data_IF_416009879940
#
_entry.id   IF_416009879940
#
_cell.length_a   1.000
_cell.length_b   1.000
_cell.length_c   1.000
_cell.angle_alpha   90.00
_cell.angle_beta   90.00
_cell.angle_gamma   90.00
#
_symmetry.space_group_name_H-M   'P 1'
#
loop_
_entity.id
_entity.type
_entity.pdbx_description
1 polymer ?
#
# COMPACT_ATOMS: atom_id res chain seq x y z
N UNK A 1 5.99 -10.49 26.46
CA UNK A 1 4.76 -9.13 26.22
C UNK A 1 5.38 -8.38 25.61
N UNK A 2 4.95 -7.69 24.10
CA UNK A 2 5.81 -6.92 23.14
C UNK A 2 4.91 -5.82 24.29
N UNK A 3 6.48 -4.71 24.39
CA UNK A 3 5.88 -3.44 25.17
C UNK A 3 5.03 -2.53 24.93
N UNK A 4 3.91 -1.55 25.38
CA UNK A 4 3.59 -0.29 24.12
C UNK A 4 4.87 0.77 24.15
N UNK A 5 5.09 0.18 23.27
CA UNK A 5 6.17 1.11 22.43
C UNK A 5 5.43 2.35 21.70
N UNK A 6 5.55 3.74 21.93
CA UNK A 6 4.92 5.20 21.19
C UNK A 6 4.57 4.35 19.95
N UNK A 7 3.27 4.87 19.29
CA UNK A 7 3.53 4.30 17.80
C UNK A 7 4.69 5.18 16.98
N UNK A 8 5.56 4.57 16.36
CA UNK A 8 6.78 5.25 15.44
C UNK A 8 6.32 5.89 14.52
N UNK A 9 6.62 7.30 14.29
CA UNK A 9 6.21 7.98 12.82
C UNK A 9 7.16 7.56 11.89
N UNK A 10 6.75 7.89 10.94
CA UNK A 10 7.52 7.17 9.59
C UNK A 10 8.01 8.79 9.65
N UNK A 11 9.61 8.73 8.81
CA UNK A 11 10.63 9.90 8.90
C UNK A 11 9.98 11.35 8.11
N UNK A 12 8.74 10.13 6.57
CA UNK A 12 8.30 12.00 6.07
C UNK A 12 7.28 12.47 6.74
N UNK A 13 6.77 11.89 7.65
CA UNK A 13 5.95 12.98 8.70
C UNK A 13 6.37 14.09 9.66
N UNK A 14 7.13 13.91 10.16
CA UNK A 14 8.55 14.73 10.86
C UNK A 14 8.36 16.35 10.44
N UNK A 15 8.70 16.75 9.15
CA UNK A 15 8.48 17.86 8.82
C UNK A 15 7.56 18.99 9.13
N UNK A 16 6.29 17.77 8.77
CA UNK A 16 4.52 18.52 8.62
C UNK A 16 4.45 18.86 9.83
N UNK A 17 4.76 17.60 11.17
CA UNK A 17 4.23 17.68 12.51
C UNK A 17 4.97 18.67 13.27
N UNK A 18 6.11 18.79 12.96
CA UNK A 18 7.03 20.34 13.22
C UNK A 18 6.27 21.72 13.11
N UNK A 19 6.16 21.47 11.66
CA UNK A 19 5.20 22.86 10.96
C UNK A 19 4.40 23.52 11.44
N UNK A 20 3.27 22.23 11.35
CA UNK A 20 2.26 22.42 12.18
C UNK A 20 2.20 22.72 13.86
N UNK A 21 3.04 21.99 14.82
CA UNK A 21 3.33 22.27 15.98
C UNK A 21 3.47 23.74 15.76
N UNK A 22 4.76 24.36 15.13
CA UNK A 22 5.14 25.49 15.47
C UNK A 22 3.47 26.67 15.17
N UNK A 23 3.12 26.09 13.69
CA UNK A 23 1.83 27.00 13.64
C UNK A 23 0.68 27.08 14.92
N UNK A 24 0.61 26.21 15.49
CA UNK A 24 -0.10 25.99 16.84
C UNK A 24 0.05 26.77 18.02
N UNK A 25 0.96 27.28 17.82
CA UNK A 25 2.15 27.66 18.96
C UNK A 25 1.64 29.24 18.59
N UNK A 26 1.73 29.90 17.08
CA UNK A 26 1.13 30.80 16.62
C UNK A 26 0.32 31.47 16.80
N UNK A 27 -1.08 30.23 16.55
CA UNK A 27 -1.81 30.92 16.18
C UNK A 27 -2.68 30.69 17.57
N UNK A 28 -2.14 30.13 18.40
CA UNK A 28 -2.25 30.30 20.07
C UNK A 28 -2.21 31.70 20.62
N UNK A 29 -1.12 32.67 20.40
CA UNK A 29 -0.61 33.58 20.26
C UNK A 29 -1.45 34.67 19.66
N UNK A 30 -2.22 34.59 18.84
CA UNK A 30 -3.30 35.19 18.41
C UNK A 30 -5.11 35.05 18.66
N UNK A 31 -5.19 33.70 18.78
CA UNK A 31 -6.41 33.70 19.49
C UNK A 31 -6.54 32.45 19.74
N UNK A 32 -6.36 31.69 21.18
CA UNK A 32 -6.44 30.27 22.01
C UNK A 32 -7.71 29.38 21.14
N UNK A 33 -8.75 29.78 20.54
CA UNK A 33 -9.44 28.32 19.09
C UNK A 33 -9.09 28.20 17.92
N UNK A 34 -8.27 29.12 17.52
CA UNK A 34 -7.40 29.23 16.41
C UNK A 34 -6.18 27.92 16.74
N UNK A 35 -5.50 28.24 17.83
CA UNK A 35 -4.48 27.44 18.49
C UNK A 35 -4.47 25.72 18.76
N UNK A 36 -6.15 25.76 19.31
CA UNK A 36 -6.56 24.53 19.66
C UNK A 36 -7.00 23.89 18.44
N UNK A 37 -7.66 24.60 16.99
CA UNK A 37 -7.39 23.86 15.58
C UNK A 37 -6.15 23.53 15.36
N UNK A 38 -5.77 23.87 15.02
CA UNK A 38 -3.89 23.49 15.10
C UNK A 38 -3.50 22.53 15.51
N UNK A 39 -3.66 22.32 17.03
CA UNK A 39 -3.39 21.39 17.26
C UNK A 39 -3.50 20.18 17.44
N UNK A 40 -4.91 20.22 17.02
CA UNK A 40 -5.75 18.65 17.21
C UNK A 40 -5.18 18.49 15.49
N UNK A 41 -5.19 19.49 14.33
CA UNK A 41 -4.62 19.18 13.10
C UNK A 41 -3.24 18.53 13.50
N UNK A 42 -2.12 18.60 13.91
CA UNK A 42 -0.73 18.44 14.21
C UNK A 42 -0.86 16.62 15.27
N UNK A 43 -1.75 16.92 15.77
CA UNK A 43 -2.37 15.11 16.09
C UNK A 43 -2.38 14.24 15.15
N UNK A 44 -3.75 15.03 14.37
CA UNK A 44 -3.85 13.93 13.75
C UNK A 44 -3.16 13.82 12.32
N UNK A 45 -1.99 14.58 12.45
CA UNK A 45 -1.18 14.92 11.01
C UNK A 45 0.31 13.64 11.67
N UNK A 46 0.01 13.63 12.78
CA UNK A 46 0.62 12.58 13.48
C UNK A 46 0.53 10.99 13.70
N UNK A 47 -1.10 11.06 13.45
CA UNK A 47 -2.28 10.08 13.66
C UNK A 47 -1.59 9.66 12.00
N UNK A 48 -1.78 10.28 11.15
CA UNK A 48 -1.81 10.17 9.63
C UNK A 48 -0.23 9.55 9.46
N UNK A 49 0.80 10.31 10.16
CA UNK A 49 2.06 9.07 9.77
C UNK A 49 2.54 8.09 10.24
N UNK A 50 1.65 8.07 11.50
CA UNK A 50 1.99 6.71 12.02
C UNK A 50 1.98 5.13 11.06
N UNK A 51 3.38 4.68 11.90
CA UNK A 51 3.77 3.57 10.91
C UNK A 51 4.27 2.62 12.46
N UNK A 52 3.05 1.38 12.43
CA UNK A 52 3.13 0.62 13.36
C UNK A 52 3.61 -0.51 13.18
N UNK A 53 4.57 -0.90 14.41
CA UNK A 53 5.22 -2.76 13.81
C UNK A 53 4.09 -3.64 13.60
N UNK A 54 4.15 -4.19 12.52
CA UNK A 54 3.25 -5.62 12.36
C UNK A 54 4.01 -7.29 12.54
N UNK A 55 3.00 -8.32 12.69
CA UNK A 55 3.54 -9.64 12.81
C UNK A 55 3.31 -10.14 11.42
N UNK A 56 3.96 -10.19 10.95
CA UNK A 56 4.43 -10.73 9.14
C UNK A 56 4.15 -12.54 9.28
N UNK A 57 3.49 -13.42 8.70
CA UNK A 57 3.19 -14.27 8.89
C UNK A 57 4.29 -14.85 7.50
N UNK A 58 5.71 -15.53 8.19
CA UNK A 58 6.54 -16.35 7.77
C UNK A 58 6.57 -17.40 6.84
N UNK A 59 5.60 -18.01 6.72
CA UNK A 59 5.58 -19.06 5.78
C UNK A 59 5.54 -18.81 3.98
N UNK A 60 6.48 -19.89 3.39
CA UNK A 60 6.70 -19.47 2.35
C UNK A 60 5.40 -19.91 1.42
N UNK A 61 5.61 -18.55 0.17
CA UNK A 61 4.23 -19.15 -0.65
C UNK A 61 3.01 -17.64 -0.33
N UNK A 62 2.92 -17.05 1.00
CA UNK A 62 2.05 -16.56 1.08
C UNK A 62 2.15 -15.03 0.43
N UNK A 63 1.10 -14.33 -0.29
CA UNK A 63 1.19 -12.92 -0.63
C UNK A 63 0.25 -12.43 0.59
N UNK A 64 1.06 -11.55 1.29
CA UNK A 64 0.52 -10.53 2.34
C UNK A 64 0.17 -9.23 1.81
N UNK A 65 -1.38 -8.84 2.26
CA UNK A 65 -1.73 -7.16 2.10
C UNK A 65 -0.35 -6.50 1.86
N UNK A 66 -0.21 -5.50 0.99
CA UNK A 66 0.87 -4.68 0.89
C UNK A 66 0.65 -2.91 1.65
N UNK A 67 -0.93 -3.04 1.89
CA UNK A 67 -1.28 -1.86 2.46
C UNK A 67 -2.35 -1.97 3.37
N UNK A 68 -3.13 -1.15 4.63
CA UNK A 68 -3.96 -0.79 4.64
C UNK A 68 -5.44 -0.43 4.09
N UNK A 69 -6.39 -1.09 4.47
CA UNK A 69 -7.25 -0.21 3.32
C UNK A 69 -8.72 -1.44 3.25
N UNK A 70 -9.07 -1.05 2.29
CA UNK A 70 -10.23 -2.03 2.12
C UNK A 70 -10.39 -2.13 0.75
N UNK A 71 -10.92 -3.58 0.27
CA UNK A 71 -10.53 -4.01 -1.10
C UNK A 71 -11.79 -3.60 -1.41
N UNK A 72 -11.24 -3.14 -2.79
CA UNK A 72 -12.35 -2.67 -4.27
C UNK A 72 -12.65 -4.30 -4.71
N UNK A 73 -13.64 -4.28 -5.85
CA UNK A 73 -13.79 -5.40 -6.42
C UNK A 73 -12.47 -5.58 -7.22
N UNK A 74 -12.65 -6.96 -7.10
CA UNK A 74 -11.56 -7.70 -7.70
C UNK A 74 -11.84 -8.21 -8.73
N UNK A 75 -10.81 -7.78 -9.83
CA UNK A 75 -10.92 -7.72 -11.31
C UNK A 75 -9.94 -8.68 -12.20
N UNK A 76 -10.32 -9.26 -12.89
CA UNK A 76 -8.65 -9.42 -14.13
C UNK A 76 -8.97 -8.02 -15.10
N UNK A 77 -7.44 -7.31 -14.83
CA UNK A 77 -7.08 -6.48 -15.90
C UNK A 77 -5.69 -6.69 -16.29
N UNK A 78 -5.60 -6.09 -17.47
CA UNK A 78 -4.01 -5.87 -17.79
C UNK A 78 -3.00 -5.73 -17.02
N UNK A 79 -1.94 -5.61 -16.36
CA UNK A 79 -0.73 -5.32 -15.85
C UNK A 79 -0.44 -3.66 -16.83
N UNK A 80 -0.22 -2.35 -16.00
CA UNK A 80 0.15 -1.40 -17.02
C UNK A 80 1.29 -2.09 -17.84
N UNK A 81 1.49 -1.47 -18.53
CA UNK A 81 2.62 -1.81 -19.53
C UNK A 81 4.24 -1.18 -19.40
N UNK A 82 4.15 -0.59 -18.57
CA UNK A 82 5.93 0.07 -17.80
C UNK A 82 5.88 -0.85 -17.08
N UNK A 83 5.49 -2.08 -16.46
CA UNK A 83 5.70 -3.23 -15.84
C UNK A 83 5.96 -4.48 -16.46
N UNK A 84 6.18 -4.65 -17.95
CA UNK A 84 6.41 -5.44 -18.50
C UNK A 84 5.96 -6.89 -18.64
N UNK A 85 4.92 -6.90 -17.78
CA UNK A 85 4.65 -8.23 -17.30
C UNK A 85 3.55 -8.60 -18.47
N UNK A 86 3.45 -8.49 -19.65
CA UNK A 86 2.49 -8.83 -20.98
C UNK A 86 1.73 -8.21 -20.91
N UNK A 87 0.21 -8.64 -21.38
CA UNK A 87 -1.21 -7.89 -22.19
C UNK A 87 -2.05 -9.16 -21.85
N UNK A 88 -1.94 -10.08 -21.06
CA UNK A 88 -3.01 -10.73 -20.70
C UNK A 88 -3.11 -10.54 -19.10
N UNK A 89 -4.89 -10.84 -18.73
CA UNK A 89 -5.17 -10.02 -17.99
C UNK A 89 -4.91 -10.46 -16.49
N UNK A 90 -4.12 -10.40 -15.29
CA UNK A 90 -4.05 -10.84 -14.16
C UNK A 90 -5.43 -10.62 -13.51
N UNK A 91 -5.44 -11.45 -12.17
CA UNK A 91 -6.00 -11.15 -11.18
C UNK A 91 -5.32 -9.88 -10.75
N UNK A 92 -6.16 -8.29 -10.38
CA UNK A 92 -6.06 -7.37 -9.82
C UNK A 92 -6.71 -7.46 -8.31
N UNK A 93 -6.39 -7.10 -7.32
CA UNK A 93 -6.80 -7.13 -5.84
C UNK A 93 -5.85 -5.35 -5.49
N UNK A 94 -7.31 -4.74 -5.71
CA UNK A 94 -6.86 -3.11 -4.94
C UNK A 94 -7.27 -2.79 -3.74
N UNK A 95 -6.66 -2.08 -3.20
CA UNK A 95 -7.02 -1.81 -1.97
C UNK A 95 -7.03 -0.10 -1.54
N UNK A 96 -8.21 0.33 -1.47
CA UNK A 96 -8.44 1.54 -1.50
C UNK A 96 -7.87 2.39 0.21
N UNK A 97 -6.87 3.22 -0.03
CA UNK A 97 -6.43 3.58 1.85
C UNK A 97 -7.29 4.90 1.77
N UNK A 98 -8.29 5.37 2.68
CA UNK A 98 -8.74 6.30 3.13
C UNK A 98 -7.99 7.32 4.26
N UNK A 99 -7.73 8.77 4.13
CA UNK A 99 -7.32 9.52 5.43
C UNK A 99 -6.91 8.81 6.85
N UNK A 100 -7.37 8.01 7.16
CA UNK A 100 -7.53 7.64 8.60
C UNK A 100 -6.62 6.30 8.56
N UNK A 101 -6.50 5.37 7.35
CA UNK A 101 -5.90 4.24 7.39
C UNK A 101 -4.21 4.46 7.58
N UNK A 102 -3.29 3.69 7.61
CA UNK A 102 -1.93 3.68 7.56
C UNK A 102 -1.46 3.70 6.31
N UNK A 103 -0.27 4.50 5.51
CA UNK A 103 -0.56 4.76 4.21
C UNK A 103 1.15 4.08 3.97
N UNK A 104 1.81 3.80 4.95
CA UNK A 104 3.32 3.05 4.82
C UNK A 104 3.15 1.30 4.11
N UNK A 105 3.18 1.34 2.85
CA UNK A 105 3.19 0.29 2.38
C UNK A 105 4.24 -0.48 2.80
N UNK A 106 3.89 -1.94 2.39
CA UNK A 106 5.24 -3.21 2.80
C UNK A 106 5.04 -4.32 1.82
N UNK A 107 5.83 -4.85 1.38
CA UNK A 107 6.27 -5.85 0.49
C UNK A 107 5.64 -7.00 0.77
N UNK A 108 4.58 -7.73 -0.40
CA UNK A 108 3.37 -8.40 -0.33
C UNK A 108 3.98 -9.62 0.21
N UNK A 109 5.16 -10.12 -0.58
CA UNK A 109 6.08 -11.08 -0.96
C UNK A 109 7.25 -11.39 -1.22
N UNK A 110 8.42 -12.22 -0.71
CA UNK A 110 9.98 -12.11 -0.65
C UNK A 110 10.05 -12.58 -2.10
N UNK A 111 11.22 -11.83 -2.78
CA UNK A 111 12.00 -11.58 -3.96
C UNK A 111 13.04 -10.46 -4.45
N UNK A 112 12.73 -10.80 -5.85
CA UNK A 112 13.92 -9.46 -6.48
C UNK A 112 12.94 -8.28 -7.38
N UNK A 113 13.50 -7.21 -7.07
CA UNK A 113 12.36 -5.99 -7.58
C UNK A 113 13.50 -6.21 -9.17
N UNK A 114 12.47 -6.28 -9.91
CA UNK A 114 13.00 -6.50 -11.30
C UNK A 114 12.82 -5.55 -12.01
N UNK A 115 11.62 -4.57 -11.97
CA UNK A 115 11.83 -3.24 -12.93
C UNK A 115 10.71 -2.22 -11.27
N UNK A 116 11.23 -1.01 -11.51
CA UNK A 116 10.43 0.23 -11.01
C UNK A 116 10.68 1.24 -11.82
N UNK A 117 9.21 1.58 -12.13
CA UNK A 117 8.43 2.99 -13.09
C UNK A 117 7.48 3.54 -12.77
N UNK A 118 8.31 4.65 -12.52
CA UNK A 118 7.83 5.85 -12.11
C UNK A 118 6.85 6.46 -13.61
N UNK A 119 5.50 6.76 -13.25
CA UNK A 119 4.32 7.93 -14.26
C UNK A 119 4.12 9.18 -13.59
N UNK A 120 4.43 10.33 -14.45
CA UNK A 120 4.02 11.19 -13.75
C UNK A 120 1.93 11.05 -14.38
N UNK A 121 1.20 11.63 -13.34
CA UNK A 121 -0.52 11.42 -14.05
C UNK A 121 -1.14 12.69 -13.83
N UNK A 122 -2.41 12.48 -13.00
CA UNK A 122 -3.05 13.42 -12.87
C UNK A 122 -3.29 13.15 -11.49
N UNK A 123 -4.09 13.79 -10.67
CA UNK A 123 -4.84 13.51 -9.20
C UNK A 123 -5.82 13.25 -9.27
N UNK A 124 -6.79 12.17 -9.55
CA UNK A 124 -8.62 12.23 -8.96
C UNK A 124 -8.28 11.17 -8.08
N UNK A 125 -10.08 11.01 -7.93
CA UNK A 125 -10.04 9.91 -6.56
C UNK A 125 -9.76 8.98 -7.18
N UNK A 126 -8.46 8.23 -6.42
CA UNK A 126 -8.34 6.69 -6.29
C UNK A 126 -9.23 5.57 -6.64
N UNK A 127 -10.81 5.52 -5.82
CA UNK A 127 -11.54 4.82 -6.04
C UNK A 127 -12.41 4.25 -6.82
N UNK A 128 -11.63 4.96 -7.99
CA UNK A 128 -12.66 5.23 -9.59
C UNK A 128 -11.48 4.23 -10.41
N UNK A 129 -11.99 3.24 -10.86
CA UNK A 129 -11.25 2.35 -12.41
C UNK A 129 -10.22 2.97 -13.03
N UNK A 130 -10.59 3.86 -13.43
CA UNK A 130 -9.88 4.59 -14.39
C UNK A 130 -8.70 5.36 -13.95
N UNK A 131 -8.86 5.65 -12.51
CA UNK A 131 -7.46 6.08 -11.43
C UNK A 131 -6.26 5.65 -11.82
N UNK A 132 -6.50 4.02 -12.55
CA UNK A 132 -4.67 3.66 -12.75
C UNK A 132 -4.62 4.11 -13.86
N UNK A 133 -5.52 4.51 -14.99
CA UNK A 133 -5.15 4.75 -16.16
C UNK A 133 -4.78 6.31 -16.21
N UNK A 134 -4.81 7.25 -15.63
CA UNK A 134 -4.56 8.50 -15.38
C UNK A 134 -3.75 9.33 -14.36
N UNK A 135 -3.59 8.57 -13.05
CA UNK A 135 -3.04 9.29 -11.94
C UNK A 135 -1.68 8.96 -11.70
N UNK A 136 -0.77 9.70 -11.41
CA UNK A 136 0.71 9.68 -11.13
C UNK A 136 0.48 8.18 -10.00
N UNK A 137 1.13 7.45 -10.67
CA UNK A 137 1.83 6.22 -10.01
C UNK A 137 3.27 6.09 -9.83
N UNK A 138 3.47 4.63 -8.97
CA UNK A 138 4.95 3.75 -9.09
C UNK A 138 4.48 2.47 -8.96
N UNK A 139 5.29 1.97 -10.85
CA UNK A 139 5.02 0.14 -10.56
C UNK A 139 6.15 -0.44 -9.64
N UNK A 140 6.03 -1.44 -9.41
CA UNK A 140 7.44 -2.75 -9.21
C UNK A 140 6.87 -3.75 -9.59
N UNK A 141 7.34 -4.66 -10.04
CA UNK A 141 7.54 -5.96 -10.57
C UNK A 141 8.70 -6.83 -9.77
N UNK A 142 7.97 -7.88 -9.48
CA UNK A 142 8.75 -8.38 -8.20
C UNK A 142 8.80 -10.07 -8.92
N UNK A 143 10.21 -10.65 -9.39
CA UNK A 143 10.49 -12.03 -9.16
C UNK A 143 9.97 -12.68 -7.77
N UNK A 144 9.33 -13.71 -7.28
CA UNK A 144 9.33 -13.90 -6.31
C UNK A 144 10.25 -15.01 -6.14
N UNK A 145 10.72 -15.59 -4.84
CA UNK A 145 11.66 -16.52 -5.11
C UNK A 145 10.92 -18.22 -5.72
N UNK A 146 11.90 -18.77 -6.08
CA UNK A 146 11.48 -20.12 -6.98
C UNK A 146 10.86 -21.10 -6.02
N UNK A 147 9.15 -21.57 -6.42
CA UNK A 147 8.28 -22.37 -5.80
C UNK A 147 9.29 -23.58 -5.71
N UNK A 148 8.76 -24.29 -5.19
CA UNK A 148 9.25 -25.66 -4.81
C UNK A 148 9.09 -26.63 -6.68
N UNK A 149 8.29 -25.86 -7.10
CA UNK A 149 8.50 -26.56 -8.61
C UNK A 149 9.27 -26.27 -9.97
N UNK A 150 10.38 -25.58 -9.15
CA UNK A 150 11.18 -24.46 -10.18
C UNK A 150 10.71 -23.26 -10.95
N UNK A 151 9.54 -22.83 -10.79
CA UNK A 151 8.26 -21.63 -11.86
C UNK A 151 8.84 -20.43 -11.12
N UNK A 152 9.58 -19.31 -12.19
CA UNK A 152 9.38 -18.08 -11.40
C UNK A 152 8.10 -17.58 -12.17
N UNK A 153 8.06 -16.99 -11.13
CA UNK A 153 6.75 -16.01 -10.78
C UNK A 153 6.85 -14.61 -10.87
N UNK A 154 6.46 -14.12 -11.11
CA UNK A 154 6.31 -12.59 -11.10
C UNK A 154 5.19 -12.01 -10.45
N UNK A 155 5.06 -10.71 -9.69
CA UNK A 155 4.08 -10.37 -9.35
C UNK A 155 4.42 -8.07 -9.31
N UNK A 156 2.95 -8.07 -9.43
CA UNK A 156 3.06 -6.71 -10.01
C UNK A 156 2.62 -5.92 -8.84
N UNK A 157 2.87 -4.43 -8.29
CA UNK A 157 2.73 -4.01 -7.52
C UNK A 157 2.50 -2.24 -8.19
N UNK A 158 1.09 -1.39 -7.38
CA UNK A 158 1.04 -0.45 -8.44
C UNK A 158 0.28 0.59 -7.23
N UNK A 159 1.73 1.18 -7.09
CA UNK A 159 0.99 2.43 -6.32
C UNK A 159 0.60 4.02 -6.58
N UNK A 160 -0.87 4.23 -6.29
CA UNK A 160 -1.67 5.08 -7.36
C UNK A 160 -2.20 6.19 -6.61
N UNK A 161 -1.31 7.69 -6.55
CA UNK A 161 -1.76 8.86 -5.95
C UNK A 161 -3.34 9.12 -6.22
N UNK A 162 -4.38 9.27 -4.95
CA UNK A 162 -5.59 10.20 -5.15
C UNK A 162 -5.50 11.80 -5.09
N UNK A 163 -6.34 12.19 -4.96
CA UNK A 163 -6.87 13.36 -4.98
C UNK A 163 -6.21 14.07 -4.65
N UNK A 164 -5.80 13.62 -2.92
CA UNK A 164 -5.06 14.46 -2.86
C UNK A 164 -3.86 14.30 -1.97
N UNK A 165 -3.35 12.90 -2.73
CA UNK A 165 -2.16 12.34 -2.40
C UNK A 165 -0.67 13.37 -3.43
N UNK A 166 -0.12 13.84 -3.21
CA UNK A 166 0.91 14.60 -3.61
C UNK A 166 2.59 14.41 -4.02
N UNK A 167 2.79 13.17 -3.73
CA UNK A 167 3.78 12.12 -3.50
C UNK A 167 3.76 10.93 -3.23
N UNK A 168 4.15 9.83 -4.44
CA UNK A 168 4.40 8.36 -4.12
C UNK A 168 6.00 8.27 -3.36
N UNK A 169 5.93 7.84 -2.02
CA UNK A 169 7.85 7.81 -1.68
C UNK A 169 7.87 5.94 -1.90
N UNK A 170 9.03 5.45 -2.57
CA UNK A 170 9.27 4.49 -2.81
C UNK A 170 10.89 4.17 -2.32
N UNK A 171 11.35 3.57 -1.66
CA UNK A 171 12.79 3.04 -1.24
C UNK A 171 13.22 2.12 -1.87
N UNK A 172 12.29 1.22 -2.08
CA UNK A 172 13.65 0.18 -3.00
C UNK A 172 13.66 0.69 -4.51
N UNK A 173 14.53 -0.55 -5.19
CA UNK A 173 15.53 0.19 -6.35
C UNK A 173 15.23 -0.89 -7.16
N UNK A 174 15.70 -1.23 -8.44
CA UNK A 174 15.73 -2.43 -9.56
C UNK A 174 16.85 -2.96 -8.58
N UNK A 175 16.64 -4.25 -9.10
CA UNK A 175 17.59 -5.38 -8.49
C UNK A 175 17.85 -5.55 -6.88
N UNK A 176 17.31 -4.77 -6.15
CA UNK A 176 16.82 -5.17 -4.84
C UNK A 176 16.73 -6.58 -4.29
N UNK A 177 17.14 -7.22 -3.18
CA UNK A 177 16.06 -8.02 -2.80
C UNK A 177 15.15 -7.23 -1.87
N UNK A 178 14.44 -8.03 -1.52
CA UNK A 178 12.86 -7.59 -0.54
C UNK A 178 12.10 -8.43 0.19
N UNK A 179 11.70 -8.35 1.50
CA UNK A 179 11.17 -9.26 2.71
C UNK A 179 9.62 -9.14 2.17
N UNK A 180 9.01 -10.14 2.68
CA UNK A 180 7.44 -10.41 2.53
C UNK A 180 7.11 -9.12 4.24
N UNK A 181 6.50 -8.21 4.16
CA UNK A 181 6.22 -7.36 5.19
C UNK A 181 7.15 -6.46 5.53
N UNK A 182 8.39 -6.16 5.12
CA UNK A 182 9.49 -5.10 4.41
C UNK A 182 8.46 -4.11 4.14
N UNK A 183 9.00 -2.79 4.61
CA UNK A 183 8.40 -1.55 4.60
C UNK A 183 8.79 -1.41 3.12
N UNK A 184 8.79 -0.64 1.93
CA UNK A 184 8.85 -0.52 0.97
C UNK A 184 8.71 1.11 0.31
N UNK A 185 7.68 1.70 0.88
CA UNK A 185 7.45 3.01 0.74
C UNK A 185 5.75 3.86 1.37
N UNK A 186 5.36 4.93 1.06
CA UNK A 186 4.02 5.01 1.23
C UNK A 186 3.41 6.33 0.13
N UNK A 187 2.60 6.28 0.18
CA UNK A 187 1.72 7.35 -0.33
C UNK A 187 0.84 8.02 0.68
N UNK A 188 0.88 9.64 0.15
CA UNK A 188 0.32 11.17 1.05
C UNK A 188 -0.81 11.23 1.05
N UNK A 189 -1.40 10.97 1.68
CA UNK A 189 -3.31 11.39 1.62
C UNK A 189 -4.03 10.86 0.13
N UNK A 190 -4.52 9.55 1.31
CA UNK A 190 -5.72 8.63 0.26
C UNK A 190 -5.24 8.51 -0.91
N UNK A 191 -5.08 7.46 -1.69
CA UNK A 191 -4.78 6.89 -2.42
C UNK A 191 -4.98 5.17 -2.51
N UNK A 192 -4.65 4.06 -3.52
CA UNK A 192 -4.81 3.20 -4.10
C UNK A 192 -3.63 2.26 -4.03
N UNK A 193 -3.52 1.17 -4.01
CA UNK A 193 -2.40 0.11 -4.22
C UNK A 193 -3.05 -1.47 -4.93
N UNK A 194 -2.67 -1.41 -6.32
CA UNK A 194 -3.07 -2.47 -6.71
C UNK A 194 -1.70 -3.61 -6.47
N UNK A 195 -2.72 -5.05 -6.36
CA UNK A 195 -1.44 -5.91 -6.74
C UNK A 195 -2.10 -6.67 -8.10
N UNK A 196 -1.02 -7.43 -8.96
CA UNK A 196 -1.59 -8.16 -10.17
C UNK A 196 -0.42 -9.35 -9.57
N UNK A 197 -1.63 -10.14 -9.42
CA UNK A 197 -1.41 -11.44 -8.77
C UNK A 197 -0.60 -12.62 -9.99
N UNK A 198 -0.19 -13.45 -9.64
CA UNK A 198 0.96 -14.56 -10.87
C UNK A 198 -0.50 -15.20 -11.56
N UNK A 199 -0.68 -15.69 -12.59
CA UNK A 199 -1.47 -16.86 -13.48
C UNK A 199 -1.96 -17.74 -12.71
N UNK A 200 -3.11 -17.88 -12.35
CA UNK A 200 -3.42 -18.81 -11.99
C UNK A 200 -3.76 -18.44 -10.44
N UNK A 201 -3.44 -17.63 -9.90
CA UNK A 201 -3.31 -17.42 -8.44
C UNK A 201 -5.02 -16.78 -8.14
N UNK A 202 -5.11 -17.51 -7.10
CA UNK A 202 -6.96 -16.84 -6.59
C UNK A 202 -6.90 -16.34 -5.80
N UNK A 203 -7.60 -15.33 -5.20
CA UNK A 203 -7.81 -14.14 -4.27
C UNK A 203 -8.20 -14.79 -3.18
N UNK A 204 -7.61 -14.70 -1.82
CA UNK A 204 -7.86 -15.29 -0.52
C UNK A 204 -9.20 -14.50 0.37
N UNK A 205 -8.99 -13.12 -0.81
CA UNK A 205 -10.43 -11.76 0.03
C UNK A 205 -10.85 -11.51 -1.16
N UNK A 206 -12.14 -11.53 -0.25
CA UNK A 206 -13.12 -10.24 -0.85
C UNK A 206 -13.17 -8.80 -1.16
N UNK A 207 -14.10 -8.24 -2.10
CA UNK A 207 -14.37 -6.57 -2.08
C UNK A 207 -15.25 -6.44 -0.78
N UNK A 208 -15.12 -5.11 -0.46
CA UNK A 208 -15.33 -5.00 0.53
C UNK A 208 -14.75 -5.39 2.22
N UNK A 209 -13.81 -5.68 1.95
CA UNK A 209 -13.13 -6.77 3.43
C UNK A 209 -12.27 -5.70 3.35
N UNK A 210 -11.59 -5.46 5.30
CA UNK A 210 -11.32 -4.49 5.20
C UNK A 210 -9.16 -5.34 5.90
N UNK A 211 -7.96 -4.89 5.42
CA UNK A 211 -6.93 -5.45 5.62
C UNK A 211 -6.15 -4.58 6.21
N UNK A 212 -5.02 -5.66 6.93
CA UNK A 212 -4.04 -4.90 7.26
C UNK A 212 -2.50 -5.03 6.67
N UNK A 213 -1.66 -4.14 6.32
CA UNK A 213 -0.61 -4.28 5.82
C UNK A 213 0.41 -5.47 6.56
N UNK A 214 0.98 -6.04 5.67
CA UNK A 214 1.94 -7.20 6.25
C UNK A 214 1.69 -8.14 7.19
N UNK A 215 -0.06 -8.33 7.19
CA UNK A 215 -0.44 -9.06 8.22
C UNK A 215 -1.32 -10.06 7.37
N UNK A 216 -2.67 -9.62 6.88
CA UNK A 216 -3.72 -10.09 5.92
C UNK A 216 -2.81 -10.60 5.03
N UNK A 217 -3.54 -12.29 4.74
CA UNK A 217 -2.53 -13.02 3.70
C UNK A 217 -4.14 -12.52 2.91
N UNK A 218 -3.75 -12.48 1.39
CA UNK A 218 -4.54 -12.23 0.18
C UNK A 218 -4.33 -13.17 -1.13
N UNK A 219 -3.35 -14.13 -1.24
CA UNK A 219 -2.93 -15.07 -1.92
C UNK A 219 -2.30 -16.15 -1.11
N UNK A 220 -2.26 -17.23 -1.54
CA UNK A 220 -1.26 -18.28 -1.04
C UNK A 220 -0.99 -19.17 -2.23
N UNK A 221 0.34 -19.26 -2.80
CA UNK A 221 0.96 -19.47 -3.65
C UNK A 221 0.76 -21.70 -3.56
N UNK A 222 0.70 -22.25 -2.57
CA UNK A 222 0.85 -23.70 -2.22
C UNK A 222 -0.87 -24.15 -2.05
N UNK A 223 -1.84 -22.69 -2.18
CA UNK A 223 -3.34 -23.40 -1.97
C UNK A 223 -3.99 -23.71 -3.38
N UNK A 224 -4.77 -24.49 -3.00
CA UNK A 224 -5.90 -24.68 -4.43
C UNK A 224 -7.05 -24.02 -4.42
N UNK A 225 -7.17 -23.53 -3.09
CA UNK A 225 -8.67 -23.26 -2.68
C UNK A 225 -8.57 -21.56 -3.85
N UNK A 226 -10.13 -22.33 -4.28
CA UNK A 226 -11.12 -20.95 -4.76
C UNK A 226 -11.19 -19.69 -4.52
N UNK A 227 -11.30 -18.56 -5.10
CA UNK A 227 -11.53 -17.28 -4.95
C UNK A 227 -12.53 -17.07 -3.71
N UNK A 228 -12.81 -16.58 -2.75
CA UNK A 228 -13.66 -16.71 -1.63
C UNK A 228 -14.56 -15.60 -1.79
N UNK A 229 -15.67 -16.03 -1.88
CA UNK A 229 -16.79 -14.87 -2.07
C UNK A 229 -16.96 -14.17 -0.81
N UNK A 230 -17.33 -13.49 -0.82
CA UNK A 230 -17.66 -12.16 0.79
C UNK A 230 -19.11 -12.21 0.64
N UNK A 231 -19.86 -11.52 1.77
CA UNK A 231 -20.96 -11.13 2.08
C UNK A 231 -21.20 -10.44 3.17
N UNK A 232 -22.09 -9.19 2.86
CA UNK A 232 -22.06 -8.43 4.01
C UNK A 232 -23.08 -8.23 5.11
N UNK A 233 -22.65 -8.77 6.25
CA UNK A 233 -24.12 -9.27 7.36
C UNK A 233 -24.08 -8.08 8.37
#
# INVERSE_FOLDING_TARGET
>A
MPGYRALPIHREGWRFIALFALASVVLYWLAAPLGWCALALTLWCAYFFRDPERVTPVREGLVVSPADGVVLPVVAAPPPPELEMGQEPLTRVSIFMNLFDVHVNRIPCSGRVLKRSYRPGRFVNASFDKASEGNERLGLKLALEEGEDGSRRELGLVQIAGLVARRIVCEVEEGSRVRTGERFGMIRFGSRLDVYLPPGLSPLVAAGQRLIAGETVIADMRSQEPARPGEVR
#
